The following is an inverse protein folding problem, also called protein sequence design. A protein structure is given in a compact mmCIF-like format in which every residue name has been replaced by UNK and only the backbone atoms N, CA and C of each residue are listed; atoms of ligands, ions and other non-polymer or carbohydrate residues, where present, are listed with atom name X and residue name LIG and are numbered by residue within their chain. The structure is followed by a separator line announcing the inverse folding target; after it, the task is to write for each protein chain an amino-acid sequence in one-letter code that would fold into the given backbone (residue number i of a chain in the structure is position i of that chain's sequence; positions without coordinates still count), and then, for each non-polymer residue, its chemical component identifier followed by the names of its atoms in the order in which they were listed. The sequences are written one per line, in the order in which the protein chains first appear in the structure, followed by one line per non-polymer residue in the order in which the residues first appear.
data_IF_892726116348
#
_entry.id   IF_892726116348
#
_cell.length_a   1.000
_cell.length_b   1.000
_cell.length_c   1.000
_cell.angle_alpha   90.00
_cell.angle_beta   90.00
_cell.angle_gamma   90.00
#
_symmetry.space_group_name_H-M   'P 1'
#
loop_
_entity.id
_entity.type
_entity.pdbx_description
1 polymer ?
#
# COMPACT_ATOMS: atom_id res chain seq x y z
N UNK A 1 -8.45 -40.49 38.66
CA UNK A 1 -9.96 -39.66 38.90
C UNK A 1 -9.40 -38.44 38.96
N UNK A 2 -9.73 -37.07 37.60
CA UNK A 2 -10.90 -37.44 36.45
C UNK A 2 -10.11 -36.70 35.54
N UNK A 3 -10.51 -37.69 34.12
CA UNK A 3 -10.37 -36.71 33.02
C UNK A 3 -11.58 -35.92 32.78
N UNK A 4 -11.13 -34.36 32.68
CA UNK A 4 -12.65 -33.68 31.79
C UNK A 4 -11.40 -33.53 30.20
N UNK A 5 -12.48 -34.10 29.27
CA UNK A 5 -12.32 -33.60 28.30
C UNK A 5 -13.27 -32.37 27.91
N UNK A 6 -13.93 -31.82 27.04
CA UNK A 6 -15.08 -30.58 26.55
C UNK A 6 -13.61 -29.30 25.83
N UNK A 7 -13.74 -29.57 24.19
CA UNK A 7 -14.87 -29.59 23.26
C UNK A 7 -15.48 -28.18 22.71
N UNK A 8 -15.01 -28.40 21.46
CA UNK A 8 -15.40 -27.76 20.27
C UNK A 8 -16.75 -26.24 20.87
N UNK A 9 -15.91 -25.48 19.49
CA UNK A 9 -16.41 -25.13 17.75
C UNK A 9 -16.45 -24.05 17.76
N UNK A 10 -15.29 -23.22 17.00
CA UNK A 10 -16.09 -22.63 15.53
C UNK A 10 -16.73 -21.17 15.73
N UNK A 11 -15.91 -19.67 15.33
CA UNK A 11 -16.53 -18.72 14.76
C UNK A 11 -15.59 -17.83 14.08
N UNK A 12 -15.14 -18.07 13.16
CA UNK A 12 -15.80 -17.24 12.20
C UNK A 12 -14.79 -15.97 11.23
N UNK A 13 -14.40 -16.03 10.01
CA UNK A 13 -14.08 -14.57 9.33
C UNK A 13 -12.75 -14.70 9.32
N UNK A 14 -11.47 -14.25 8.23
CA UNK A 14 -12.34 -14.22 7.07
C UNK A 14 -11.45 -15.03 5.90
N UNK A 15 -11.36 -14.80 5.04
CA UNK A 15 -10.50 -15.55 4.29
C UNK A 15 -8.77 -14.67 3.64
N UNK A 16 -7.96 -15.48 4.02
CA UNK A 16 -7.10 -14.99 4.24
C UNK A 16 -6.42 -14.90 2.51
N UNK A 17 -6.26 -13.76 2.23
CA UNK A 17 -5.41 -13.84 0.97
C UNK A 17 -4.40 -13.63 1.70
N UNK A 18 -3.74 -14.89 0.70
CA UNK A 18 -2.19 -14.86 1.64
C UNK A 18 -1.30 -14.23 0.78
N UNK A 19 -0.26 -13.23 1.58
CA UNK A 19 0.24 -11.86 1.05
C UNK A 19 1.02 -13.15 -0.31
N UNK A 20 1.53 -13.06 -1.54
CA UNK A 20 1.58 -13.68 -2.41
C UNK A 20 2.94 -13.32 -1.95
N UNK A 21 3.92 -12.13 -2.02
CA UNK A 21 4.76 -11.63 -1.74
C UNK A 21 4.84 -9.87 -0.94
N UNK A 22 5.85 -10.19 -0.11
CA UNK A 22 6.39 -8.77 0.66
C UNK A 22 7.47 -8.13 -0.30
N UNK A 23 7.29 -7.26 -1.02
CA UNK A 23 7.96 -6.43 -2.01
C UNK A 23 8.53 -5.28 -0.72
N UNK A 24 9.73 -4.79 -1.32
CA UNK A 24 10.39 -4.22 -0.67
C UNK A 24 10.55 -2.58 -1.64
N UNK A 25 10.74 -1.55 -1.29
CA UNK A 25 10.05 -0.21 -1.88
C UNK A 25 11.34 0.81 -1.24
N UNK A 26 12.52 0.74 -2.40
CA UNK A 26 13.28 1.36 -1.92
C UNK A 26 13.45 2.85 -2.17
N UNK A 27 12.67 4.15 -1.26
CA UNK A 27 12.89 5.31 -1.18
C UNK A 27 14.28 5.87 -0.72
N UNK A 28 14.33 7.54 -0.66
CA UNK A 28 14.66 8.14 0.39
C UNK A 28 13.91 8.76 1.55
N UNK A 29 14.54 9.08 2.36
CA UNK A 29 14.19 8.82 4.05
C UNK A 29 12.69 9.49 4.49
N UNK A 30 12.79 10.71 3.73
CA UNK A 30 11.32 11.97 3.64
C UNK A 30 10.59 10.85 2.40
N UNK A 31 10.92 10.71 1.36
CA UNK A 31 9.61 9.92 0.44
C UNK A 31 8.96 8.67 1.17
N UNK A 32 10.68 7.54 1.89
CA UNK A 32 9.56 6.68 2.41
C UNK A 32 8.53 6.94 3.23
N UNK A 33 8.57 7.62 4.41
CA UNK A 33 7.57 8.30 5.19
C UNK A 33 6.30 8.47 4.80
N UNK A 34 6.22 9.69 3.55
CA UNK A 34 5.32 10.19 2.74
C UNK A 34 3.86 9.17 2.17
N UNK A 35 5.24 8.12 1.34
CA UNK A 35 4.83 6.83 0.75
C UNK A 35 3.99 5.92 1.59
N UNK A 36 4.62 5.58 2.82
CA UNK A 36 4.01 4.46 4.11
C UNK A 36 2.73 5.34 4.70
N UNK A 37 2.77 6.50 4.92
CA UNK A 37 1.46 7.32 5.18
C UNK A 37 0.09 7.15 4.19
N UNK A 38 0.56 7.19 2.93
CA UNK A 38 -0.48 7.50 2.04
C UNK A 38 -0.85 5.62 2.02
N UNK A 39 -0.05 4.32 1.92
CA UNK A 39 -0.60 3.55 1.55
C UNK A 39 -1.04 2.85 3.08
N UNK A 40 -1.41 3.42 4.24
CA UNK A 40 -1.71 3.00 5.40
C UNK A 40 -3.44 3.50 4.66
N UNK A 41 -3.41 4.84 4.22
CA UNK A 41 -4.77 5.36 4.37
C UNK A 41 -5.47 4.66 3.33
N UNK A 42 -5.01 4.49 2.31
CA UNK A 42 -5.26 3.15 1.56
C UNK A 42 -5.56 1.82 1.88
N UNK A 43 -5.60 1.75 3.29
CA UNK A 43 -5.98 0.44 3.48
C UNK A 43 -4.64 -1.02 3.32
N UNK A 44 -3.31 -0.40 3.07
CA UNK A 44 -2.52 -1.98 2.43
C UNK A 44 -1.72 -2.13 3.37
N UNK A 45 -1.48 -3.55 3.64
CA UNK A 45 -0.99 -3.78 4.64
C UNK A 45 0.76 -3.68 4.07
N UNK A 46 1.18 -2.71 5.07
CA UNK A 46 2.50 -2.26 5.01
C UNK A 46 3.38 -1.95 5.83
N UNK A 47 4.90 -2.50 6.35
CA UNK A 47 5.36 -2.15 7.16
C UNK A 47 6.99 -1.07 7.13
N UNK A 48 7.31 0.44 7.85
CA UNK A 48 8.09 0.41 8.21
C UNK A 48 8.80 1.19 9.21
N UNK A 49 10.02 0.81 9.41
CA UNK A 49 10.87 0.70 10.85
C UNK A 49 11.50 1.80 10.60
N UNK A 50 12.33 2.50 11.75
CA UNK A 50 13.06 2.81 11.71
C UNK A 50 14.38 2.58 11.03
N UNK A 51 15.42 3.14 10.21
CA UNK A 51 16.64 2.56 9.31
C UNK A 51 16.33 1.18 8.34
N UNK A 52 14.70 0.65 8.21
CA UNK A 52 14.43 -0.20 7.58
C UNK A 52 13.69 0.33 6.09
N UNK A 53 13.98 -0.24 4.93
CA UNK A 53 12.62 -0.11 4.00
C UNK A 53 11.71 0.10 3.91
N UNK A 54 10.71 0.58 3.63
CA UNK A 54 9.37 0.49 3.26
C UNK A 54 9.33 -1.11 2.52
N UNK A 55 8.27 -2.29 3.50
CA UNK A 55 7.86 -3.42 2.85
C UNK A 55 6.49 -3.29 2.63
N UNK A 56 5.62 -3.57 1.69
CA UNK A 56 4.30 -3.81 1.10
C UNK A 56 3.81 -4.89 1.18
N UNK A 57 2.78 -5.83 1.25
CA UNK A 57 2.36 -6.91 1.00
C UNK A 57 1.51 -6.31 -0.42
N UNK A 58 1.62 -7.69 -1.31
CA UNK A 58 1.11 -7.37 -2.73
C UNK A 58 0.12 -8.35 -2.78
N UNK A 59 -1.06 -8.62 -3.18
CA UNK A 59 -1.96 -9.67 -2.83
C UNK A 59 -2.32 -9.48 -4.53
N UNK A 60 -2.43 -8.38 -4.88
CA UNK A 60 -3.05 -8.44 -6.04
C UNK A 60 -2.32 -7.27 -7.28
N UNK A 61 -2.39 -8.04 -8.68
CA UNK A 61 -2.30 -6.81 -9.38
C UNK A 61 -2.33 -5.50 -9.18
N UNK A 62 -3.35 -4.97 -8.85
CA UNK A 62 -4.07 -3.87 -8.37
C UNK A 62 -3.20 -3.45 -7.24
N UNK A 63 -3.32 -4.11 -6.44
CA UNK A 63 -2.09 -3.77 -5.48
C UNK A 63 -0.95 -3.35 -5.73
N UNK A 64 -0.26 -3.79 -6.63
CA UNK A 64 1.46 -3.53 -7.26
C UNK A 64 1.15 -1.97 -8.03
N UNK A 65 -0.18 -1.86 -8.61
CA UNK A 65 -0.63 -0.48 -9.69
C UNK A 65 -0.61 0.55 -8.42
N UNK A 66 -1.43 0.22 -7.91
CA UNK A 66 -1.65 0.99 -6.67
C UNK A 66 -0.16 1.73 -6.18
N UNK A 67 0.84 0.72 -5.60
CA UNK A 67 1.93 1.40 -4.78
C UNK A 67 2.71 1.87 -5.59
N UNK A 68 2.38 1.22 -7.25
CA UNK A 68 3.79 2.22 -8.07
C UNK A 68 2.56 3.65 -7.94
N UNK A 69 1.81 3.79 -8.41
CA UNK A 69 0.83 4.93 -8.30
C UNK A 69 1.46 5.94 -7.32
N UNK A 70 1.31 5.68 -5.63
CA UNK A 70 1.84 6.59 -4.77
C UNK A 70 3.15 6.33 -4.75
N UNK A 71 3.80 5.54 -5.18
CA UNK A 71 5.65 5.71 -5.11
C UNK A 71 5.29 7.30 -6.18
N UNK A 72 5.04 7.27 -7.79
CA UNK A 72 4.91 8.05 -8.07
C UNK A 72 4.50 9.54 -7.74
N UNK A 73 3.66 9.29 -7.34
CA UNK A 73 2.84 10.76 -6.98
C UNK A 73 3.27 11.26 -5.44
N UNK A 74 4.23 10.57 -5.15
CA UNK A 74 4.93 11.04 -3.69
C UNK A 74 6.52 11.85 -4.14
N UNK A 75 7.56 10.89 -5.51
CA UNK A 75 8.57 10.75 -5.48
C UNK A 75 8.54 12.14 -6.67
N UNK A 76 7.74 12.52 -7.46
CA UNK A 76 7.66 12.95 -8.60
C UNK A 76 7.82 14.48 -8.10
N UNK A 77 8.73 15.43 -8.75
CA UNK A 77 8.39 16.60 -8.44
C UNK A 77 7.83 17.45 -8.51
N UNK A 78 6.99 18.50 -7.92
CA UNK A 78 6.01 19.04 -7.69
C UNK A 78 5.10 19.88 -8.52
N UNK A 79 5.87 20.32 -9.35
CA UNK A 79 5.52 21.41 -10.68
C UNK A 79 5.04 19.96 -11.55
N UNK A 80 6.29 19.20 -11.76
CA UNK A 80 5.52 18.49 -12.67
C UNK A 80 3.93 17.94 -12.45
N UNK A 81 3.54 17.64 -11.65
CA UNK A 81 2.31 16.75 -11.35
C UNK A 81 0.81 18.27 -11.26
N UNK A 82 1.86 19.85 -11.36
CA UNK A 82 0.72 20.82 -11.36
C UNK A 82 0.66 20.62 -12.97
N UNK A 83 1.67 20.59 -13.78
CA UNK A 83 2.05 20.37 -15.04
C UNK A 83 0.94 19.73 -15.78
N UNK A 84 1.37 18.08 -15.30
CA UNK A 84 0.39 17.25 -15.46
C UNK A 84 -1.00 17.45 -15.64
N UNK A 85 -1.68 18.04 -14.59
CA UNK A 85 -3.13 18.21 -14.10
C UNK A 85 -3.81 19.40 -15.06
N UNK A 86 -2.87 20.57 -15.05
CA UNK A 86 -3.12 20.87 -16.13
C UNK A 86 -3.29 20.95 -18.01
N UNK A 87 -1.96 19.96 -17.78
CA UNK A 87 -2.28 19.60 -19.27
C UNK A 87 -3.55 18.88 -19.62
N UNK A 88 -4.14 17.76 -18.59
CA UNK A 88 -5.03 16.94 -18.54
C UNK A 88 -6.38 17.98 -18.66
N UNK A 89 -6.44 19.35 -17.79
CA UNK A 89 -7.22 20.16 -17.62
C UNK A 89 -7.47 20.84 -19.15
N UNK A 90 -6.57 21.76 -19.62
CA UNK A 90 -6.10 21.78 -20.98
C UNK A 90 -7.20 21.19 -22.06
N UNK A 91 -6.51 20.12 -22.31
CA UNK A 91 -7.28 19.04 -22.55
C UNK A 91 -8.89 18.81 -22.83
N UNK A 92 -9.22 18.83 -21.66
CA UNK A 92 -10.62 18.89 -21.16
C UNK A 92 -11.33 19.73 -21.75
N UNK A 93 -10.91 21.50 -21.86
CA UNK A 93 -11.41 22.37 -22.14
C UNK A 93 -11.51 22.58 -23.17
N UNK A 94 -10.87 21.86 -23.86
CA UNK A 94 -10.42 22.23 -25.69
C UNK A 94 -11.45 21.06 -26.61
N UNK A 95 -12.67 20.89 -25.61
CA UNK A 95 -13.76 20.05 -26.27
C UNK A 95 -15.21 21.11 -26.06
#
# INVERSE_FOLDING_TARGET
MHVVKSGRSKSGQTAQARPLSMTVVELDRVNRWNVYRRLQELTMVCECGCDRPLTVAITTPADALLVWSVVQAVTLPKPSLTDHLERCWQQRSLR
#
